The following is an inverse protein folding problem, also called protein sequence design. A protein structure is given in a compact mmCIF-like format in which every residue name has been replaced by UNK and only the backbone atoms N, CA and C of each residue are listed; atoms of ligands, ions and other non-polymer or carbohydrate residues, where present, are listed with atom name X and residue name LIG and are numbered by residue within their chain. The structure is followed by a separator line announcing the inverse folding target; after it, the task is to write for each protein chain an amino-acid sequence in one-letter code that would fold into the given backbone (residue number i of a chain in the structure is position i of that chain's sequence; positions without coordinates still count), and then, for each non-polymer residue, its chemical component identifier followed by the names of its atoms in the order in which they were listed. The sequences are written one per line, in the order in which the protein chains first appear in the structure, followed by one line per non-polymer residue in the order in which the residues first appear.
data_IF_965108141257
#
_entry.id   IF_965108141257
#
_cell.length_a   1.000
_cell.length_b   1.000
_cell.length_c   1.000
_cell.angle_alpha   90.00
_cell.angle_beta   90.00
_cell.angle_gamma   90.00
#
_symmetry.space_group_name_H-M   'P 1'
#
loop_
_entity.id
_entity.type
_entity.pdbx_description
1 polymer ?
#
# COMPACT_ATOMS: atom_id res chain seq x y z
N UNK A 1 -11.11 23.21 -1.62
CA UNK A 1 -11.45 21.70 -0.48
C UNK A 1 -9.99 20.85 -0.16
N UNK A 2 -9.82 20.68 1.06
CA UNK A 2 -8.30 19.79 1.23
C UNK A 2 -8.86 17.97 0.39
N UNK A 3 -7.37 18.07 -0.12
CA UNK A 3 -7.25 16.37 -1.15
C UNK A 3 -7.69 15.85 -0.28
N UNK A 4 -8.85 14.66 -0.29
CA UNK A 4 -9.53 13.98 0.38
C UNK A 4 -8.70 12.46 -0.04
N UNK A 5 -8.08 11.90 0.78
CA UNK A 5 -7.12 10.33 0.22
C UNK A 5 -7.86 9.48 0.82
N UNK A 6 -7.73 8.11 0.20
CA UNK A 6 -7.93 7.07 0.37
C UNK A 6 -7.10 5.85 0.22
N UNK A 7 -6.38 4.90 1.46
CA UNK A 7 -5.35 4.30 1.56
C UNK A 7 -6.29 3.16 1.27
N UNK A 8 -6.79 2.17 0.16
CA UNK A 8 -7.25 1.06 -0.24
C UNK A 8 -6.08 -0.25 0.38
N UNK A 9 -6.61 -0.60 1.37
CA UNK A 9 -5.21 -2.27 1.56
C UNK A 9 -5.87 -3.69 1.19
N UNK A 10 -4.66 -4.28 0.80
CA UNK A 10 -5.07 -5.84 0.74
C UNK A 10 -4.43 -6.47 1.75
N UNK A 11 -4.87 -7.63 3.01
CA UNK A 11 -4.45 -8.17 4.25
C UNK A 11 -4.95 -9.49 4.35
N UNK A 12 -3.95 -10.53 4.97
CA UNK A 12 -4.57 -11.48 5.51
C UNK A 12 -4.26 -11.24 6.93
N UNK A 13 -2.79 -11.20 6.96
CA UNK A 13 -2.32 -11.22 8.46
C UNK A 13 -1.78 -9.79 9.78
N UNK A 14 -2.97 -9.14 8.65
CA UNK A 14 -2.68 -7.58 9.70
C UNK A 14 -1.41 -6.85 8.78
N UNK A 15 -0.13 -7.36 8.69
CA UNK A 15 0.93 -6.20 8.03
C UNK A 15 0.61 -5.43 6.93
N UNK A 16 -0.36 -5.55 6.22
CA UNK A 16 -0.05 -4.50 4.78
C UNK A 16 -1.30 -3.66 5.84
N UNK A 17 -2.16 -4.15 6.04
CA UNK A 17 -3.22 -3.00 7.18
C UNK A 17 -2.60 -1.66 7.63
N UNK A 18 -1.41 -2.42 8.81
CA UNK A 18 -0.82 -1.81 9.61
C UNK A 18 0.29 -0.63 8.93
N UNK A 19 0.67 -1.30 8.21
CA UNK A 19 1.67 0.06 6.79
C UNK A 19 0.38 0.73 6.35
N UNK A 20 -0.79 0.79 5.87
CA UNK A 20 -1.90 1.42 5.07
C UNK A 20 -2.26 2.80 5.97
N UNK A 21 -2.81 1.92 7.62
CA UNK A 21 -3.04 2.73 8.50
C UNK A 21 -1.77 4.09 8.95
N UNK A 22 -0.59 3.69 8.87
CA UNK A 22 0.49 4.69 9.15
C UNK A 22 1.02 5.68 8.24
N UNK A 23 0.46 5.11 6.89
CA UNK A 23 0.25 6.27 5.74
C UNK A 23 -0.52 7.43 6.09
N UNK A 24 -2.07 6.62 6.22
CA UNK A 24 -3.01 7.01 6.39
C UNK A 24 -2.74 8.58 8.01
N UNK A 25 -2.18 7.70 9.29
CA UNK A 25 -2.15 8.55 9.87
C UNK A 25 -0.68 10.01 9.86
N UNK A 26 0.32 9.53 8.91
CA UNK A 26 1.12 10.57 8.42
C UNK A 26 0.38 11.54 7.53
N UNK A 27 -0.59 11.13 6.16
CA UNK A 27 -0.72 12.64 5.80
C UNK A 27 -1.80 13.06 6.43
N UNK A 28 -2.48 12.41 7.75
CA UNK A 28 -3.47 13.21 8.37
C UNK A 28 -2.83 14.06 9.18
N UNK A 29 -1.71 13.81 10.04
CA UNK A 29 -0.82 14.48 10.57
C UNK A 29 -0.28 15.70 9.59
N UNK A 30 -0.06 15.16 8.62
CA UNK A 30 0.55 16.29 7.32
C UNK A 30 -0.45 17.58 6.81
N UNK A 31 -1.92 17.30 7.91
CA UNK A 31 -2.90 18.53 7.14
C UNK A 31 -4.19 17.72 5.95
N UNK A 32 -3.64 16.78 5.73
CA UNK A 32 -4.34 15.99 4.73
C UNK A 32 -5.22 14.89 4.94
N UNK A 33 -6.61 15.20 4.74
CA UNK A 33 -7.58 14.42 5.32
C UNK A 33 -7.60 13.22 4.45
N UNK A 34 -7.45 11.70 5.19
CA UNK A 34 -6.98 10.85 4.85
C UNK A 34 -7.80 9.08 5.91
N UNK A 35 -8.44 8.63 5.20
CA UNK A 35 -8.78 7.41 5.65
C UNK A 35 -7.92 5.60 5.07
N UNK A 36 -7.43 5.25 5.93
CA UNK A 36 -7.19 3.51 5.70
C UNK A 36 -8.73 2.23 5.67
N UNK A 37 -9.04 1.74 4.48
CA UNK A 37 -9.89 1.04 4.51
C UNK A 37 -9.35 -0.68 3.70
N UNK A 38 -10.16 -1.45 3.95
CA UNK A 38 -9.59 -3.09 3.58
C UNK A 38 -10.21 -2.50 2.05
N UNK A 39 -9.57 -2.97 1.20
CA UNK A 39 -9.98 -2.72 -0.40
C UNK A 39 -11.27 -3.52 -1.16
N UNK A 40 -11.64 -4.45 -0.14
CA UNK A 40 -13.07 -5.41 -0.58
C UNK A 40 -14.17 -4.80 0.15
N UNK A 41 -14.09 -3.33 1.16
CA UNK A 41 -15.00 -2.90 1.90
C UNK A 41 -15.19 -1.46 1.03
N UNK A 42 -14.49 -1.19 -0.11
CA UNK A 42 -14.59 0.20 -0.76
C UNK A 42 -15.50 0.11 -1.88
N UNK A 43 -16.58 0.95 -1.71
CA UNK A 43 -17.79 0.66 -2.70
C UNK A 43 -18.06 2.06 -3.86
N UNK A 44 -16.91 2.60 -3.53
CA UNK A 44 -17.14 4.32 -4.64
C UNK A 44 -15.85 4.50 -4.17
N UNK A 45 -15.28 5.08 -5.51
CA UNK A 45 -13.94 5.92 -5.22
C UNK A 45 -14.00 7.16 -5.64
N UNK A 46 -15.01 7.62 -6.12
CA UNK A 46 -15.20 9.00 -6.85
C UNK A 46 -14.87 10.45 -5.83
N UNK A 47 -15.46 9.97 -4.58
CA UNK A 47 -15.39 10.94 -3.27
C UNK A 47 -13.85 11.57 -3.27
N UNK A 48 -12.99 10.76 -3.18
CA UNK A 48 -11.34 10.75 -2.94
C UNK A 48 -10.48 11.68 -4.34
N UNK A 49 -9.82 12.85 -3.70
CA UNK A 49 -8.86 13.30 -4.84
C UNK A 49 -7.60 12.34 -4.91
N UNK A 50 -7.28 11.44 -3.86
CA UNK A 50 -5.69 11.01 -4.21
C UNK A 50 -6.10 9.44 -3.74
N UNK A 51 -5.90 8.40 -4.18
CA UNK A 51 -5.44 7.16 -3.72
C UNK A 51 -3.81 6.47 -3.45
N UNK A 52 -3.86 5.52 -2.09
CA UNK A 52 -2.76 4.81 -1.74
C UNK A 52 -3.22 3.69 -2.10
N UNK A 53 -2.32 2.47 -2.90
CA UNK A 53 -3.03 1.09 -2.89
C UNK A 53 -1.98 0.34 -2.29
N UNK A 54 -2.21 -0.65 -1.42
CA UNK A 54 -1.71 -1.48 -0.43
C UNK A 54 -1.91 -2.84 -0.61
N UNK A 55 -0.68 -4.29 -0.82
CA UNK A 55 -0.70 -5.47 -1.19
C UNK A 55 -0.10 -6.51 -0.60
N UNK A 56 -0.33 -7.10 0.59
CA UNK A 56 0.85 -8.09 0.87
C UNK A 56 1.04 -8.87 -0.67
N UNK A 57 2.36 -9.35 -0.33
CA UNK A 57 2.94 -9.93 -1.58
C UNK A 57 3.25 -11.57 -0.98
N UNK A 58 2.69 -12.54 -1.56
CA UNK A 58 2.49 -13.73 -1.40
C UNK A 58 2.71 -14.71 -2.54
N UNK A 59 3.53 -15.64 -2.81
CA UNK A 59 4.28 -16.19 -4.10
C UNK A 59 3.84 -14.98 -5.77
N UNK A 60 4.83 -13.96 -5.05
CA UNK A 60 5.18 -13.36 -6.12
C UNK A 60 3.75 -12.21 -6.62
N UNK A 61 2.86 -12.36 -5.77
CA UNK A 61 1.32 -11.70 -6.02
C UNK A 61 1.00 -11.22 -4.67
N UNK A 62 0.20 -9.81 -5.11
CA UNK A 62 -0.32 -9.22 -4.59
C UNK A 62 -1.82 -9.76 -3.75
N UNK A 63 -2.04 -9.47 -2.43
CA UNK A 63 -3.19 -10.20 -2.21
C UNK A 63 -4.39 -9.43 -3.02
N UNK A 64 -5.53 -10.82 -2.98
CA UNK A 64 -6.45 -10.63 -4.11
C UNK A 64 -7.43 -9.51 -3.34
N UNK A 65 -7.81 -9.26 -2.54
CA UNK A 65 -8.56 -7.78 -2.71
C UNK A 65 -7.96 -6.74 -3.26
N UNK A 66 -6.71 -6.11 -3.00
CA UNK A 66 -6.02 -5.46 -3.41
C UNK A 66 -6.20 -5.67 -5.03
N UNK A 67 -5.99 -6.34 -5.76
CA UNK A 67 -5.65 -6.43 -7.35
C UNK A 67 -7.58 -6.22 -7.62
N UNK A 68 -8.32 -6.56 -7.10
CA UNK A 68 -9.62 -6.29 -7.39
C UNK A 68 -10.11 -5.36 -7.21
N UNK A 69 -10.00 -4.48 -6.33
CA UNK A 69 -10.04 -3.22 -6.13
C UNK A 69 -9.73 -2.28 -7.41
N UNK A 70 -8.02 -2.51 -7.66
CA UNK A 70 -7.92 -1.99 -9.19
C UNK A 70 -8.74 -2.40 -10.13
N UNK A 71 -8.90 -4.04 -10.17
CA UNK A 71 -9.56 -4.10 -11.48
C UNK A 71 -10.30 -3.60 -11.45
N UNK A 72 -11.70 -2.86 -10.26
CA UNK A 72 -13.23 -2.93 -10.57
C UNK A 72 -12.85 -1.40 -10.60
N UNK A 73 -11.80 -0.31 -9.85
CA UNK A 73 -12.12 1.12 -9.91
C UNK A 73 -10.91 1.55 -10.92
N UNK A 74 -10.07 0.83 -11.56
CA UNK A 74 -9.04 1.16 -12.18
C UNK A 74 -9.07 2.58 -13.67
N UNK A 75 -10.23 2.67 -14.14
CA UNK A 75 -10.54 3.47 -14.96
C UNK A 75 -10.72 4.65 -14.50
N UNK A 76 -11.35 4.83 -13.03
CA UNK A 76 -11.47 6.26 -12.10
C UNK A 76 -10.12 6.39 -11.22
N UNK A 77 -9.16 5.50 -11.36
CA UNK A 77 -8.39 6.15 -10.52
C UNK A 77 -7.20 6.25 -11.94
N UNK A 78 -7.49 5.92 -12.72
CA UNK A 78 -6.30 6.32 -13.73
C UNK A 78 -6.41 8.21 -13.81
N UNK A 79 -7.31 8.57 -13.81
CA UNK A 79 -7.63 10.33 -13.78
C UNK A 79 -7.02 10.96 -12.36
N UNK A 80 -6.41 10.20 -11.54
CA UNK A 80 -6.04 11.20 -10.35
C UNK A 80 -4.84 10.34 -9.80
N UNK A 81 -4.17 11.58 -8.75
CA UNK A 81 -2.79 11.14 -8.18
C UNK A 81 -3.31 9.70 -7.57
N UNK A 82 -2.06 8.60 -8.01
CA UNK A 82 -2.18 7.01 -7.60
C UNK A 82 -1.13 6.98 -7.27
N UNK A 83 -1.26 5.75 -5.92
CA UNK A 83 0.55 5.62 -5.77
C UNK A 83 -0.21 3.95 -5.28
N UNK A 84 1.26 3.42 -5.59
CA UNK A 84 0.95 1.53 -5.02
C UNK A 84 2.11 1.30 -3.99
N UNK A 85 1.79 0.48 -2.70
CA UNK A 85 2.72 -0.30 -1.87
C UNK A 85 2.91 -1.55 -2.19
N UNK A 86 3.42 -2.38 -1.47
CA UNK A 86 4.15 -3.86 -1.57
C UNK A 86 4.34 -3.75 -0.07
N UNK A 87 3.69 -5.38 0.57
CA UNK A 87 4.33 -5.35 1.80
C UNK A 87 4.80 -7.11 1.64
N UNK A 88 6.47 -6.96 2.27
CA UNK A 88 7.01 -7.99 2.03
C UNK A 88 8.50 -7.61 1.11
N UNK A 89 9.40 -8.42 1.28
CA UNK A 89 9.63 -9.41 1.62
C UNK A 89 9.64 -9.89 3.08
N UNK A 90 9.71 -10.75 4.29
CA UNK A 90 9.84 -11.14 5.69
C UNK A 90 11.78 -11.73 5.71
N UNK A 91 12.36 -10.66 5.35
CA UNK A 91 13.83 -10.47 5.59
C UNK A 91 14.03 -9.17 5.31
N UNK A 92 15.18 -8.75 5.76
CA UNK A 92 16.15 -7.27 5.22
C UNK A 92 16.20 -6.78 3.91
N UNK A 93 16.03 -7.78 3.16
CA UNK A 93 16.06 -6.91 1.66
C UNK A 93 15.37 -5.55 1.60
N UNK A 94 13.97 -5.34 2.10
CA UNK A 94 13.10 -4.42 1.55
C UNK A 94 14.08 -2.70 2.08
N UNK A 95 14.85 -2.62 3.31
CA UNK A 95 15.39 -1.79 3.94
C UNK A 95 17.16 -1.66 3.32
N UNK A 96 17.46 -2.95 2.59
CA UNK A 96 19.05 -2.39 1.80
C UNK A 96 19.39 -2.51 0.65
N UNK A 97 17.68 -2.55 -0.10
CA UNK A 97 17.60 -2.06 -1.24
C UNK A 97 16.69 -1.84 -1.94
N UNK A 98 16.02 -1.26 -2.68
CA UNK A 98 14.90 -1.46 -3.90
C UNK A 98 14.34 -2.63 -4.23
N UNK A 99 13.14 -2.97 -4.28
CA UNK A 99 12.76 -4.17 -4.72
C UNK A 99 11.46 -3.92 -6.02
N UNK A 100 12.03 -4.08 -7.23
CA UNK A 100 10.88 -3.87 -7.79
C UNK A 100 9.53 -4.33 -7.63
N UNK A 101 8.55 -3.75 -8.61
CA UNK A 101 7.26 -4.56 -8.29
C UNK A 101 6.72 -5.70 -9.22
N UNK A 102 6.86 -6.41 -8.73
CA UNK A 102 6.06 -7.98 -9.17
C UNK A 102 5.35 -7.72 -10.32
N UNK A 103 4.96 -8.49 -11.64
CA UNK A 103 4.70 -8.58 -12.55
C UNK A 103 3.28 -7.98 -12.86
N UNK A 104 2.67 -8.51 -11.85
CA UNK A 104 1.15 -7.93 -11.92
C UNK A 104 1.24 -6.13 -11.48
N UNK A 105 1.74 -6.10 -10.40
CA UNK A 105 1.79 -4.51 -10.12
C UNK A 105 2.28 -3.58 -10.92
N UNK A 106 3.68 -4.11 -12.07
CA UNK A 106 4.08 -3.11 -12.88
C UNK A 106 3.48 -2.92 -13.93
N UNK A 107 2.43 -4.21 -14.64
CA UNK A 107 1.37 -4.41 -15.49
C UNK A 107 0.33 -3.24 -15.25
N UNK A 108 -0.05 -3.06 -14.05
CA UNK A 108 -1.29 -2.14 -13.49
C UNK A 108 -0.42 -0.48 -13.19
N UNK A 109 0.86 -0.33 -13.06
CA UNK A 109 1.31 0.71 -12.93
C UNK A 109 0.75 1.40 -14.17
N UNK A 110 1.65 0.79 -15.09
CA UNK A 110 1.97 1.40 -16.48
C UNK A 110 0.14 1.30 -17.36
N UNK A 111 -0.83 0.50 -17.26
CA UNK A 111 -2.01 1.02 -17.39
C UNK A 111 -2.84 1.90 -16.53
N UNK A 112 -2.18 2.53 -15.81
CA UNK A 112 -3.42 3.53 -14.51
C UNK A 112 -2.83 4.52 -14.24
N UNK A 113 -1.74 4.96 -15.15
CA UNK A 113 -0.47 5.94 -14.77
C UNK A 113 -0.44 6.27 -12.89
N UNK A 114 0.25 5.25 -12.73
CA UNK A 114 0.43 5.05 -11.21
C UNK A 114 1.67 5.89 -10.70
N UNK A 115 2.00 6.90 -10.10
CA UNK A 115 3.29 7.55 -9.99
C UNK A 115 4.29 7.42 -9.01
N UNK A 116 4.48 6.60 -8.80
CA UNK A 116 5.67 5.88 -7.61
C UNK A 116 4.68 4.52 -6.82
N UNK A 117 5.94 3.39 -7.02
CA UNK A 117 5.48 2.12 -6.11
C UNK A 117 6.81 1.93 -5.55
N UNK A 118 6.14 1.73 -4.23
CA UNK A 118 7.93 0.83 -3.00
C UNK A 118 7.17 -0.48 -2.45
N UNK A 119 8.50 -0.76 -2.20
CA UNK A 119 7.94 -2.50 -1.45
C UNK A 119 8.84 -2.29 0.14
N UNK A 120 7.65 -2.43 1.40
CA UNK A 120 8.11 -2.24 2.74
C UNK A 120 8.23 -3.77 3.10
N UNK A 121 9.02 -3.68 3.94
CA UNK A 121 8.73 -4.81 4.49
C UNK A 121 7.71 -5.74 4.96
N UNK A 122 7.83 -7.50 5.07
CA UNK A 122 6.78 -8.16 5.36
C UNK A 122 6.72 -7.87 6.98
N UNK A 123 5.11 -8.11 7.42
CA UNK A 123 5.28 -8.87 9.12
C UNK A 123 4.64 -10.29 8.97
N UNK A 124 5.01 -11.27 10.00
CA UNK A 124 4.40 -12.38 10.45
C UNK A 124 5.14 -12.85 11.59
N UNK A 125 3.95 -12.60 12.42
CA UNK A 125 3.75 -13.53 13.47
C UNK A 125 3.43 -14.94 13.99
N UNK A 126 3.22 -15.20 15.20
CA UNK A 126 2.60 -16.64 15.60
C UNK A 126 1.49 -16.26 15.67
N UNK A 127 0.23 -17.29 15.39
CA UNK A 127 -1.20 -16.93 15.32
C UNK A 127 -1.54 -16.53 13.30
N UNK A 128 -0.43 -16.56 12.78
CA UNK A 128 -0.54 -16.24 11.15
C UNK A 128 -1.64 -17.01 10.73
N UNK A 129 -2.72 -16.33 10.11
CA UNK A 129 -3.82 -17.49 8.65
C UNK A 129 -3.16 -18.15 8.01
N UNK A 130 -3.49 -19.23 7.58
CA UNK A 130 -3.50 -19.64 6.21
C UNK A 130 -2.31 -20.77 5.94
N UNK A 131 -2.07 -21.48 4.98
CA UNK A 131 -1.36 -22.47 5.08
C UNK A 131 -0.07 -22.54 4.89
N UNK A 132 0.22 -21.25 3.94
CA UNK A 132 1.44 -20.75 3.41
C UNK A 132 1.90 -19.83 4.60
N UNK A 133 1.42 -18.90 4.91
CA UNK A 133 2.15 -17.87 6.18
C UNK A 133 2.41 -19.00 7.60
N UNK A 134 1.68 -20.13 7.87
CA UNK A 134 1.64 -20.92 9.37
C UNK A 134 3.03 -21.37 8.90
N UNK A 135 3.39 -22.36 7.54
CA UNK A 135 4.69 -23.11 7.00
C UNK A 135 5.89 -21.92 7.17
N UNK A 136 5.78 -20.77 6.80
CA UNK A 136 6.80 -19.59 6.75
C UNK A 136 7.16 -19.70 8.68
N UNK A 137 6.20 -19.18 8.98
CA UNK A 137 6.42 -19.39 10.77
C UNK A 137 6.83 -20.20 11.14
N UNK A 138 6.47 -21.64 10.96
CA UNK A 138 6.84 -22.58 11.66
C UNK A 138 8.16 -23.24 11.19
N UNK A 139 8.85 -22.50 10.29
CA UNK A 139 10.40 -22.97 9.32
C UNK A 139 10.98 -21.74 9.90
N UNK A 140 10.44 -20.84 11.13
CA UNK A 140 11.26 -19.63 11.55
C UNK A 140 11.91 -18.55 10.92
N UNK A 141 11.02 -18.48 9.63
CA UNK A 141 11.40 -17.37 8.72
C UNK A 141 10.18 -16.24 9.23
N UNK A 142 9.46 -15.68 10.02
CA UNK A 142 8.62 -15.38 10.99
C UNK A 142 9.10 -13.91 11.40
N UNK A 143 8.70 -12.78 11.52
CA UNK A 143 9.10 -11.56 12.31
C UNK A 143 8.38 -10.34 11.87
N UNK A 144 9.15 -9.47 11.98
CA UNK A 144 8.76 -7.78 11.63
C UNK A 144 9.99 -6.91 10.90
N UNK A 145 10.00 -7.19 9.16
CA UNK A 145 10.57 -6.37 8.80
C UNK A 145 10.10 -5.15 8.06
N UNK A 146 9.03 -4.29 9.00
CA UNK A 146 8.52 -3.12 8.43
C UNK A 146 9.62 -2.62 9.34
N UNK A 147 9.93 -1.29 8.06
CA UNK A 147 10.77 -0.38 8.83
C UNK A 147 9.82 0.92 8.39
N UNK A 148 9.46 1.94 9.75
CA UNK A 148 7.98 2.64 10.07
C UNK A 148 9.01 4.10 9.61
N UNK A 149 9.86 4.13 9.81
CA UNK A 149 11.26 5.12 9.30
C UNK A 149 10.74 5.50 7.60
N UNK A 150 11.10 4.32 6.97
CA UNK A 150 10.38 4.47 5.65
C UNK A 150 9.70 4.42 5.27
N UNK A 151 8.28 4.13 5.74
CA UNK A 151 6.72 3.94 5.59
C UNK A 151 6.56 5.59 5.74
N UNK A 152 7.03 5.97 6.81
CA UNK A 152 6.43 7.43 7.47
C UNK A 152 7.00 8.33 6.54
N UNK A 153 8.79 7.97 5.88
CA UNK A 153 9.38 9.27 4.64
C UNK A 153 8.42 9.12 3.06
N UNK A 154 8.03 7.86 3.08
CA UNK A 154 7.53 8.21 1.80
C UNK A 154 6.11 8.71 2.14
N UNK A 155 4.95 8.18 3.35
CA UNK A 155 3.95 8.83 3.49
C UNK A 155 3.94 10.37 3.39
N UNK A 156 4.90 11.03 4.11
CA UNK A 156 5.31 12.34 4.13
C UNK A 156 5.49 13.21 2.58
N UNK A 157 6.53 12.22 1.45
CA UNK A 157 6.57 12.59 0.36
C UNK A 157 5.05 12.83 -0.50
N UNK A 158 4.14 12.15 0.07
CA UNK A 158 3.18 11.64 -1.29
C UNK A 158 2.05 13.34 -0.02
N UNK A 159 2.73 13.48 0.84
CA UNK A 159 1.96 14.46 1.91
C UNK A 159 2.30 16.14 0.96
N UNK A 160 3.64 16.05 0.68
CA UNK A 160 4.38 17.11 0.33
C UNK A 160 4.06 17.45 -1.53
N UNK A 161 3.91 16.00 -1.94
CA UNK A 161 3.08 16.45 -3.36
C UNK A 161 2.10 16.65 -3.51
N UNK A 162 0.87 16.33 -2.87
CA UNK A 162 -0.67 16.56 -2.91
C UNK A 162 -0.45 18.04 -2.29
N UNK A 163 0.16 18.62 -1.18
CA UNK A 163 -0.24 20.13 -1.03
C UNK A 163 0.79 20.58 -1.94
N UNK A 164 1.56 20.19 -2.77
CA UNK A 164 2.19 21.27 -3.89
C UNK A 164 1.57 21.87 -5.00
N UNK A 165 1.22 20.26 -5.02
CA UNK A 165 0.20 20.52 -6.41
C UNK A 165 -0.91 21.35 -6.48
N UNK A 166 -1.68 21.37 -5.26
CA UNK A 166 -2.66 22.15 -4.92
C UNK A 166 -2.45 24.02 -4.73
N UNK A 167 -1.11 24.22 -5.06
CA UNK A 167 -0.58 25.55 -5.02
C UNK A 167 -1.06 26.01 -5.97
N UNK A 168 -0.77 25.41 -7.48
CA UNK A 168 -0.68 25.97 -8.82
C UNK A 168 -2.52 25.65 -10.05
N UNK A 169 -3.40 25.43 -9.02
CA UNK A 169 -4.33 25.32 -9.73
C UNK A 169 -5.64 26.77 -9.47
#
# INVERSE_FOLDING_TARGET
MPAKVLVAYGTTNGSTARIAETIAEVLRKGGVPTEAVPAHSVMDVESYDAVVVGGGLYAGRWHKDARRFVRRHGRVLAGRPLWFFSSGPLDASATEKDIPPVPGVRRAMTRFGVRAHVTFGGCLEEGAKGFVARKIVSSGKGGDFRDFGQIEAWATDIGTELTSGARTG
#
